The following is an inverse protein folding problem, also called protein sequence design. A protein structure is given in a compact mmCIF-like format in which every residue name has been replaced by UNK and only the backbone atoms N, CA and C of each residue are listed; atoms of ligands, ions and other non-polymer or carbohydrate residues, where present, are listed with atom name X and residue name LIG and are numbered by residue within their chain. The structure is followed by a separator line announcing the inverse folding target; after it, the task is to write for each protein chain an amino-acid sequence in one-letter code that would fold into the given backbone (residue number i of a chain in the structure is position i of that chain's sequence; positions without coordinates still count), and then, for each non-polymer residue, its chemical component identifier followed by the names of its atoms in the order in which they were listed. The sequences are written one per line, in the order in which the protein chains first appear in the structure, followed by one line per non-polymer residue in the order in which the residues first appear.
data_IF_177953332997
#
_entry.id   IF_177953332997
#
_cell.length_a   1.000
_cell.length_b   1.000
_cell.length_c   1.000
_cell.angle_alpha   90.00
_cell.angle_beta   90.00
_cell.angle_gamma   90.00
#
_symmetry.space_group_name_H-M   'P 1'
#
loop_
_entity.id
_entity.type
_entity.pdbx_description
1 polymer ?
#
# COMPACT_ATOMS: atom_id res chain seq x y z
N UNK A 1 -23.98 -65.12 -27.76
CA UNK A 1 -22.75 -64.49 -28.44
C UNK A 1 -23.21 -62.91 -27.53
N UNK A 2 -22.64 -62.61 -26.66
CA UNK A 2 -22.95 -61.32 -25.67
C UNK A 2 -21.84 -59.66 -26.81
N UNK A 3 -23.25 -59.28 -26.89
CA UNK A 3 -22.99 -57.71 -27.41
C UNK A 3 -23.09 -56.76 -26.26
N UNK A 4 -22.17 -56.34 -25.43
CA UNK A 4 -22.89 -55.31 -24.42
C UNK A 4 -22.60 -54.09 -25.40
N UNK A 5 -24.02 -53.24 -25.33
CA UNK A 5 -23.46 -51.99 -25.60
C UNK A 5 -23.38 -51.19 -24.40
N UNK A 6 -22.09 -50.11 -24.72
CA UNK A 6 -21.76 -48.96 -23.95
C UNK A 6 -22.56 -48.13 -23.48
N UNK A 7 -22.95 -47.81 -22.28
CA UNK A 7 -23.67 -46.47 -21.97
C UNK A 7 -22.65 -45.43 -21.98
N UNK A 8 -23.69 -44.33 -23.19
CA UNK A 8 -22.81 -43.25 -23.20
C UNK A 8 -23.03 -42.16 -22.21
N UNK A 9 -22.19 -42.33 -21.46
CA UNK A 9 -21.68 -41.34 -20.55
C UNK A 9 -21.81 -39.57 -21.16
N UNK A 10 -22.52 -39.17 -21.11
CA UNK A 10 -23.45 -37.40 -21.24
C UNK A 10 -22.55 -36.64 -20.39
N UNK A 11 -20.91 -36.29 -20.33
CA UNK A 11 -20.44 -35.82 -19.46
C UNK A 11 -20.67 -34.26 -20.08
N UNK A 12 -21.74 -33.35 -19.51
CA UNK A 12 -21.73 -32.35 -18.99
C UNK A 12 -20.53 -30.82 -19.30
N UNK A 13 -21.28 -29.96 -20.69
CA UNK A 13 -20.73 -28.56 -20.13
C UNK A 13 -22.11 -27.44 -19.58
N UNK A 14 -22.16 -27.66 -18.82
CA UNK A 14 -23.15 -26.54 -18.01
C UNK A 14 -22.23 -24.80 -18.07
N UNK A 15 -22.01 -24.11 -19.21
CA UNK A 15 -21.07 -23.08 -19.18
C UNK A 15 -22.18 -21.91 -18.21
N UNK A 16 -21.70 -21.77 -17.20
CA UNK A 16 -22.51 -21.01 -15.58
C UNK A 16 -21.62 -19.81 -16.30
N UNK A 17 -21.68 -18.92 -17.26
CA UNK A 17 -21.42 -17.61 -17.69
C UNK A 17 -22.34 -17.18 -15.79
N UNK A 18 -21.03 -17.19 -14.51
CA UNK A 18 -21.06 -16.04 -13.65
C UNK A 18 -20.36 -14.50 -14.78
N UNK A 19 -21.14 -13.78 -14.83
CA UNK A 19 -20.75 -12.53 -14.91
C UNK A 19 -20.39 -11.81 -13.65
N UNK A 20 -19.47 -12.26 -13.44
CA UNK A 20 -18.78 -11.36 -11.87
C UNK A 20 -18.59 -9.75 -12.70
N UNK A 21 -19.63 -9.29 -12.23
CA UNK A 21 -19.99 -8.37 -12.39
C UNK A 21 -18.70 -7.34 -11.26
N UNK A 22 -17.42 -7.53 -11.33
CA UNK A 22 -16.48 -6.46 -10.47
C UNK A 22 -16.49 -5.35 -11.26
N UNK A 23 -17.22 -4.32 -10.85
CA UNK A 23 -17.28 -2.86 -10.59
C UNK A 23 -16.20 -2.75 -9.16
N UNK A 24 -15.30 -3.26 -9.91
CA UNK A 24 -13.36 -2.81 -8.93
C UNK A 24 -13.68 -1.40 -9.25
N UNK A 25 -14.23 -0.47 -8.46
CA UNK A 25 -14.22 1.15 -8.02
C UNK A 25 -12.85 0.83 -6.82
N UNK A 26 -11.46 1.11 -7.70
CA UNK A 26 -10.64 1.16 -7.01
C UNK A 26 -11.03 2.41 -6.21
N UNK A 27 -11.77 2.69 -4.97
CA UNK A 27 -11.08 3.79 -4.08
C UNK A 27 -9.83 3.94 -4.17
N UNK A 28 -8.93 5.04 -4.60
CA UNK A 28 -7.80 5.53 -4.06
C UNK A 28 -8.19 6.05 -3.02
N UNK A 29 -7.91 5.47 -1.56
CA UNK A 29 -7.97 6.09 -0.56
C UNK A 29 -7.02 7.35 -0.19
N UNK A 30 -7.38 8.36 -0.74
CA UNK A 30 -6.48 9.46 -0.26
C UNK A 30 -6.22 9.95 0.64
N UNK A 31 -5.58 10.10 2.06
CA UNK A 31 -5.71 10.45 3.09
C UNK A 31 -5.29 11.66 3.15
N UNK A 32 -6.02 12.73 4.22
CA UNK A 32 -5.34 14.32 3.94
C UNK A 32 -5.14 14.85 5.07
N UNK A 33 -4.44 15.71 5.46
CA UNK A 33 -4.23 16.60 6.54
C UNK A 33 -3.32 15.45 7.65
N UNK A 34 -2.68 14.71 7.35
CA UNK A 34 -2.28 13.48 8.50
C UNK A 34 -1.10 14.27 8.79
N UNK A 35 -1.02 14.40 9.81
CA UNK A 35 0.50 14.46 11.03
C UNK A 35 1.00 13.10 11.57
N UNK A 36 2.46 13.06 11.35
CA UNK A 36 3.26 12.21 11.85
C UNK A 36 4.73 12.97 12.27
N UNK A 37 5.37 11.34 12.80
CA UNK A 37 6.96 11.93 13.13
C UNK A 37 7.51 11.04 12.07
N UNK A 38 8.30 11.66 11.63
CA UNK A 38 9.70 11.01 11.24
C UNK A 38 10.57 10.35 12.02
N UNK A 39 11.11 9.03 11.81
CA UNK A 39 11.35 7.93 12.20
C UNK A 39 12.83 7.89 12.02
N UNK A 40 13.42 8.39 10.84
CA UNK A 40 14.19 7.96 9.95
C UNK A 40 14.42 7.19 8.51
N UNK A 41 15.43 6.83 8.23
CA UNK A 41 15.78 6.11 7.20
C UNK A 41 15.37 4.78 6.86
N UNK A 42 14.66 4.47 6.62
CA UNK A 42 14.14 2.68 6.63
C UNK A 42 15.25 2.03 5.46
N UNK A 43 15.23 0.45 5.86
CA UNK A 43 16.20 0.00 4.69
C UNK A 43 15.87 -0.59 3.38
N UNK A 44 14.82 0.07 3.25
CA UNK A 44 14.21 0.35 1.46
C UNK A 44 14.70 1.27 0.74
N UNK A 45 14.70 1.05 -0.73
CA UNK A 45 14.63 2.21 -1.58
C UNK A 45 13.16 2.42 -2.21
N UNK A 46 13.08 3.69 -3.03
CA UNK A 46 12.40 3.75 -4.14
C UNK A 46 12.30 3.14 -5.53
N UNK A 47 11.92 2.66 -6.38
CA UNK A 47 11.89 2.61 -7.94
C UNK A 47 13.04 3.75 -8.40
N UNK A 48 13.44 4.92 -7.67
CA UNK A 48 14.46 5.47 -8.44
C UNK A 48 15.40 5.49 -7.70
N UNK A 49 15.48 4.50 -6.53
CA UNK A 49 16.99 4.44 -5.86
C UNK A 49 17.02 5.42 -5.02
N UNK A 50 16.19 5.86 -4.82
CA UNK A 50 15.70 7.03 -3.27
C UNK A 50 15.56 5.99 -2.18
N UNK A 51 16.41 6.70 -0.98
CA UNK A 51 16.12 6.03 0.00
C UNK A 51 14.70 6.71 0.82
N UNK A 52 13.82 5.79 0.70
CA UNK A 52 12.60 5.61 1.99
C UNK A 52 12.96 6.24 3.08
N UNK A 53 11.44 6.75 3.84
CA UNK A 53 11.45 7.00 5.34
C UNK A 53 10.22 6.62 5.72
N UNK A 54 10.79 6.24 6.92
CA UNK A 54 9.64 5.73 8.27
C UNK A 54 8.95 6.99 9.11
N UNK A 55 7.52 7.21 8.74
CA UNK A 55 6.90 8.40 9.01
C UNK A 55 5.65 7.45 10.11
N UNK A 56 5.88 7.49 11.23
CA UNK A 56 4.26 7.11 12.29
C UNK A 56 3.77 8.12 12.21
N UNK A 57 2.74 7.96 11.79
CA UNK A 57 1.06 9.02 11.79
C UNK A 57 0.67 9.11 13.21
N UNK A 58 0.08 10.27 13.76
CA UNK A 58 -0.05 10.53 15.22
C UNK A 58 -1.97 10.77 15.36
N UNK A 59 -2.70 11.10 14.27
CA UNK A 59 -4.03 11.45 14.08
C UNK A 59 -4.83 11.01 13.18
N UNK A 60 -4.67 9.42 12.91
CA UNK A 60 -5.31 8.67 12.13
C UNK A 60 -5.37 7.19 12.58
N UNK A 61 -6.29 6.35 13.18
CA UNK A 61 -6.02 4.86 13.39
C UNK A 61 -6.43 4.18 11.97
N UNK A 62 -5.17 3.73 11.79
CA UNK A 62 -5.46 2.86 10.75
C UNK A 62 -5.42 1.24 11.67
N UNK A 63 -6.16 0.09 10.37
CA UNK A 63 -6.45 -1.17 11.03
C UNK A 63 -4.77 -1.99 11.48
N UNK A 64 -4.08 -1.69 11.25
CA UNK A 64 -2.82 -2.06 11.92
C UNK A 64 -1.99 -0.86 12.29
N UNK A 65 -0.96 -0.72 13.47
CA UNK A 65 0.02 -0.15 13.32
C UNK A 65 1.22 0.03 12.85
N UNK A 66 0.81 1.78 11.45
CA UNK A 66 1.68 1.12 10.39
C UNK A 66 2.84 1.88 10.50
N UNK A 67 3.88 1.70 9.90
CA UNK A 67 4.69 2.35 9.44
C UNK A 67 4.44 2.84 8.21
N UNK A 68 4.94 3.99 7.87
CA UNK A 68 4.80 4.57 6.53
C UNK A 68 5.96 4.83 5.94
N UNK A 69 6.66 4.18 4.80
CA UNK A 69 7.36 4.19 3.81
C UNK A 69 7.13 5.41 3.03
N UNK A 70 8.47 6.44 2.97
CA UNK A 70 7.80 7.25 1.78
C UNK A 70 9.48 8.19 1.33
N UNK A 71 9.66 8.90 0.16
CA UNK A 71 10.35 9.96 0.03
C UNK A 71 9.68 11.13 0.87
N UNK A 72 10.79 11.24 1.17
CA UNK A 72 10.68 13.02 1.45
C UNK A 72 11.15 14.05 1.04
N UNK A 73 11.27 15.24 0.60
CA UNK A 73 12.08 16.46 0.57
C UNK A 73 13.18 16.57 1.81
N UNK A 74 14.04 16.86 0.83
CA UNK A 74 15.37 17.24 2.16
C UNK A 74 15.26 17.71 3.18
N UNK A 75 14.70 18.99 3.14
CA UNK A 75 14.21 19.43 4.58
C UNK A 75 13.54 18.63 5.52
N UNK A 76 12.71 17.72 4.98
CA UNK A 76 11.77 16.82 5.96
C UNK A 76 12.70 15.73 6.24
N UNK A 77 13.81 15.05 5.85
CA UNK A 77 14.29 14.31 6.01
C UNK A 77 15.11 14.19 7.83
N UNK A 78 14.46 15.01 8.57
CA UNK A 78 15.19 14.83 10.00
C UNK A 78 14.11 14.03 11.19
N UNK A 79 15.38 12.93 11.34
CA UNK A 79 14.21 12.11 12.40
C UNK A 79 13.98 13.04 13.78
N UNK A 80 12.94 12.45 14.04
CA UNK A 80 11.89 13.24 15.01
C UNK A 80 11.45 14.44 14.36
N UNK A 81 11.18 14.53 13.46
CA UNK A 81 10.68 15.75 12.81
C UNK A 81 9.15 15.62 12.73
N UNK A 82 8.07 16.76 13.09
CA UNK A 82 6.58 16.45 13.23
C UNK A 82 6.44 17.19 11.93
N UNK A 83 5.68 16.33 11.25
CA UNK A 83 5.28 16.78 9.63
C UNK A 83 3.56 16.64 9.37
N UNK A 84 3.07 17.80 8.92
CA UNK A 84 1.65 17.65 8.61
C UNK A 84 1.78 17.45 6.67
N UNK A 85 1.29 16.33 5.93
CA UNK A 85 1.52 15.97 4.67
C UNK A 85 -0.23 14.57 4.45
N UNK A 86 -0.32 15.17 3.22
CA UNK A 86 -1.13 13.88 2.70
C UNK A 86 -0.64 12.76 1.99
N UNK A 87 -1.18 12.03 1.69
CA UNK A 87 -0.88 10.45 1.37
C UNK A 87 -1.96 9.47 0.66
N UNK A 88 -1.75 8.77 -0.36
CA UNK A 88 -1.84 7.60 -0.86
C UNK A 88 -1.47 6.74 -1.02
N UNK A 89 -2.19 5.35 -0.96
CA UNK A 89 -1.44 4.24 -1.08
C UNK A 89 -0.55 4.16 -2.32
N UNK A 90 0.47 3.41 -2.31
CA UNK A 90 1.48 3.34 -3.40
C UNK A 90 1.85 2.07 -3.99
N UNK A 91 1.28 1.41 -5.41
CA UNK A 91 1.48 0.11 -5.46
C UNK A 91 3.29 0.31 -6.44
N UNK A 92 3.71 1.46 -6.44
CA UNK A 92 4.88 1.63 -7.02
C UNK A 92 5.84 0.87 -6.37
N UNK A 93 6.52 0.20 -6.31
CA UNK A 93 7.29 -1.13 -5.83
C UNK A 93 8.29 -0.44 -4.64
N UNK A 94 8.36 -0.24 -3.55
CA UNK A 94 9.37 -0.49 -2.86
C UNK A 94 10.37 -1.35 -3.13
N UNK A 95 11.26 -1.39 -3.98
CA UNK A 95 12.14 -2.59 -5.01
C UNK A 95 12.79 -2.90 -3.95
N UNK A 96 13.24 -2.91 -2.99
CA UNK A 96 14.21 -3.55 -2.27
C UNK A 96 14.55 -3.17 -0.98
N UNK A 97 13.14 -3.25 -0.15
CA UNK A 97 13.78 -3.48 1.49
C UNK A 97 14.36 -5.16 2.14
N UNK A 98 15.44 -4.35 3.11
CA UNK A 98 15.72 -5.77 3.52
C UNK A 98 15.13 -5.98 5.29
N UNK A 99 13.59 -5.69 5.28
CA UNK A 99 13.02 -5.62 6.67
C UNK A 99 11.87 -5.83 5.90
N UNK A 100 11.27 -6.91 6.80
CA UNK A 100 10.00 -7.28 6.12
C UNK A 100 8.60 -6.17 6.04
N UNK A 101 8.66 -5.58 5.17
CA UNK A 101 7.45 -4.54 5.13
C UNK A 101 6.48 -5.26 4.09
N UNK A 102 4.82 -5.18 4.48
CA UNK A 102 3.74 -5.83 3.61
C UNK A 102 3.50 -4.62 2.59
N UNK A 103 2.89 -5.18 1.86
CA UNK A 103 2.26 -4.26 0.53
C UNK A 103 1.80 -2.94 1.12
N UNK A 104 1.01 -3.31 2.03
CA UNK A 104 -0.22 -2.32 2.45
C UNK A 104 0.69 -1.05 3.12
N UNK A 105 1.92 -1.08 4.16
CA UNK A 105 2.52 -0.14 4.81
C UNK A 105 3.48 0.92 3.84
N UNK A 106 3.03 1.21 2.17
CA UNK A 106 3.60 1.86 1.22
C UNK A 106 2.67 2.89 0.68
N UNK A 107 3.35 3.92 1.08
CA UNK A 107 2.42 5.38 0.86
C UNK A 107 3.14 6.32 -0.11
N UNK A 108 2.80 6.88 -0.95
CA UNK A 108 3.05 8.65 -1.29
C UNK A 108 2.46 9.21 -0.39
N UNK A 109 3.87 10.20 -0.19
CA UNK A 109 3.09 11.28 0.68
C UNK A 109 3.58 12.60 -0.47
N UNK A 110 2.83 13.78 -0.15
CA UNK A 110 2.71 15.16 -0.83
C UNK A 110 2.00 15.61 0.18
N UNK A 111 2.16 17.31 -0.52
CA UNK A 111 1.92 18.33 0.58
C UNK A 111 2.58 18.30 1.83
N UNK A 112 3.37 17.72 1.95
CA UNK A 112 4.13 17.51 3.18
C UNK A 112 4.91 19.18 3.65
N UNK A 113 4.42 19.45 5.32
CA UNK A 113 5.05 20.08 5.65
C UNK A 113 5.28 20.56 7.22
N UNK A 114 6.15 21.01 7.59
CA UNK A 114 6.85 21.03 8.71
C UNK A 114 5.84 21.63 10.12
N UNK A 115 5.50 20.60 11.20
CA UNK A 115 4.86 21.48 12.16
C UNK A 115 6.01 22.06 12.86
N UNK A 116 5.71 23.51 13.45
CA UNK A 116 6.22 24.19 14.55
C UNK A 116 5.58 23.23 15.46
N UNK A 117 6.33 22.97 16.85
CA UNK A 117 6.52 22.68 18.11
C UNK A 117 5.48 24.19 18.47
N UNK A 118 4.57 24.79 19.02
CA UNK A 118 4.37 25.95 19.42
C UNK A 118 4.90 25.65 20.78
N UNK A 119 6.00 26.61 20.95
CA UNK A 119 6.42 27.00 22.03
C UNK A 119 5.49 27.37 23.72
#
# INVERSE_FOLDING_TARGET
MKKFLQPIILITISIILFSCTSAEGETEDTFTNIEGTVQGSTSCNTEKEELAYEIVPSNIELSVNFIITATLPDDLKEEGLRIKFDMKPSGKYITSCTANFLPDQFYEVFNATKLSDKQ
#
